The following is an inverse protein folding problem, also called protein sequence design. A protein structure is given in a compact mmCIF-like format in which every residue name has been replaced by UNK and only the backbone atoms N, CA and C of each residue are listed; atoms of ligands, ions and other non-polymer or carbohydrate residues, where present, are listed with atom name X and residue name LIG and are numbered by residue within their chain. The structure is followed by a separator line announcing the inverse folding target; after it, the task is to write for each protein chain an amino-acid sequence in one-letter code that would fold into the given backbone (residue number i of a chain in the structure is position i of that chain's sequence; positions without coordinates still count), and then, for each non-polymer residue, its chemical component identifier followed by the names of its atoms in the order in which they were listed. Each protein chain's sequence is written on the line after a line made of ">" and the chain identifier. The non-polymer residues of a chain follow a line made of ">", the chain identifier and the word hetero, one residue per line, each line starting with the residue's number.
data_IF_232321259322
#
_entry.id   IF_232321259322
#
_cell.length_a   1.000
_cell.length_b   1.000
_cell.length_c   1.000
_cell.angle_alpha   90.00
_cell.angle_beta   90.00
_cell.angle_gamma   90.00
#
_symmetry.space_group_name_H-M   'P 1'
#
loop_
_entity.id
_entity.type
_entity.pdbx_description
1 polymer ?
#
# COMPACT_ATOMS: atom_id res chain seq x y z
N UNK A 1 -26.77 -10.93 30.02
CA UNK A 1 -26.83 -11.63 28.94
C UNK A 1 -26.25 -10.44 27.61
N UNK A 2 -24.95 -9.91 27.81
CA UNK A 2 -24.47 -8.91 27.12
C UNK A 2 -23.60 -9.42 25.89
N UNK A 3 -23.47 -9.47 24.77
CA UNK A 3 -22.40 -10.17 24.00
C UNK A 3 -22.05 -8.80 23.57
N UNK A 4 -20.76 -8.82 24.51
CA UNK A 4 -19.67 -7.86 24.08
C UNK A 4 -19.35 -7.62 22.61
N UNK A 5 -19.65 -6.83 22.32
CA UNK A 5 -19.81 -6.71 20.76
C UNK A 5 -18.53 -5.48 20.70
N UNK A 6 -18.21 -5.18 21.92
CA UNK A 6 -16.88 -3.97 22.13
C UNK A 6 -16.05 -4.55 21.30
N UNK A 7 -15.49 -5.40 20.97
CA UNK A 7 -14.09 -5.89 20.83
C UNK A 7 -13.98 -5.78 19.62
N UNK A 8 -14.44 -5.84 18.64
CA UNK A 8 -14.32 -6.29 17.46
C UNK A 8 -13.37 -4.85 16.37
N UNK A 9 -13.84 -3.55 16.74
CA UNK A 9 -13.10 -2.47 16.25
C UNK A 9 -11.79 -3.14 16.62
N UNK A 10 -11.40 -3.03 17.67
CA UNK A 10 -10.21 -3.06 18.38
C UNK A 10 -9.10 -4.36 17.60
N UNK A 11 -9.62 -5.58 17.08
CA UNK A 11 -9.08 -6.45 16.60
C UNK A 11 -8.76 -6.45 15.25
N UNK A 12 -9.18 -5.18 14.57
CA UNK A 12 -9.27 -5.32 12.76
C UNK A 12 -8.05 -4.73 13.01
N UNK A 13 -7.94 -3.52 13.43
CA UNK A 13 -6.76 -2.59 13.62
C UNK A 13 -5.47 -3.48 14.06
N UNK A 14 -5.79 -4.11 15.04
CA UNK A 14 -4.62 -5.18 15.24
C UNK A 14 -4.50 -6.14 14.27
N UNK A 15 -5.18 -6.85 13.25
CA UNK A 15 -4.81 -7.54 12.16
C UNK A 15 -3.60 -7.64 11.86
N UNK A 16 -3.15 -6.20 11.42
CA UNK A 16 -1.95 -5.56 10.77
C UNK A 16 -0.98 -6.05 11.55
N UNK A 17 -0.85 -6.39 12.72
CA UNK A 17 0.45 -6.63 13.38
C UNK A 17 0.37 -8.16 13.61
N UNK A 18 -0.85 -8.91 13.48
CA UNK A 18 -1.15 -10.13 14.23
C UNK A 18 -1.09 -10.97 13.09
N UNK A 19 -0.96 -10.50 11.88
CA UNK A 19 -0.37 -11.72 10.48
C UNK A 19 1.12 -11.61 10.69
N UNK A 20 1.45 -13.01 11.08
CA UNK A 20 2.98 -13.54 11.29
C UNK A 20 3.45 -13.47 9.51
N UNK A 21 4.72 -12.39 10.16
CA UNK A 21 5.34 -13.02 8.55
C UNK A 21 5.38 -14.24 8.05
N UNK A 22 4.71 -15.01 7.04
CA UNK A 22 4.96 -16.14 6.51
C UNK A 22 6.76 -16.04 5.97
N UNK A 23 7.86 -17.10 6.23
CA UNK A 23 9.24 -16.83 6.05
C UNK A 23 9.66 -16.52 4.78
N UNK A 24 9.62 -14.41 4.71
CA UNK A 24 9.50 -14.03 3.40
C UNK A 24 10.83 -13.44 3.20
N UNK A 25 10.98 -14.02 2.05
CA UNK A 25 12.64 -13.79 1.68
C UNK A 25 12.35 -12.07 1.71
N UNK A 26 14.25 -11.41 1.57
CA UNK A 26 14.41 -10.33 1.97
C UNK A 26 13.55 -9.12 1.29
N UNK A 27 12.78 -9.30 0.05
CA UNK A 27 12.39 -8.69 -1.05
C UNK A 27 10.74 -8.47 -0.23
N UNK A 28 10.17 -9.28 0.34
CA UNK A 28 9.13 -9.33 1.28
C UNK A 28 8.93 -8.80 2.21
N UNK A 29 9.73 -8.23 2.94
CA UNK A 29 10.16 -7.54 4.31
C UNK A 29 9.80 -6.07 3.87
N UNK A 30 10.16 -5.41 2.33
CA UNK A 30 9.90 -4.34 2.15
C UNK A 30 8.25 -3.72 1.69
N UNK A 31 8.09 -4.82 0.95
CA UNK A 31 6.24 -4.48 1.11
C UNK A 31 5.81 -4.74 2.23
N UNK A 32 6.33 -5.67 3.55
CA UNK A 32 5.62 -5.22 4.89
C UNK A 32 6.00 -3.85 5.34
N UNK A 33 6.89 -3.41 5.09
CA UNK A 33 7.52 -2.29 5.54
C UNK A 33 6.84 -1.07 4.61
N UNK A 34 6.37 -1.09 3.77
CA UNK A 34 5.24 0.04 2.79
C UNK A 34 4.11 -0.10 3.99
N UNK A 35 3.59 -1.25 3.59
CA UNK A 35 2.31 -1.37 4.91
C UNK A 35 2.22 -0.85 5.76
N UNK A 36 3.18 -1.19 6.30
CA UNK A 36 2.98 -0.39 7.75
C UNK A 36 2.81 1.07 7.53
N UNK A 37 3.92 1.32 7.12
CA UNK A 37 3.58 3.10 6.56
C UNK A 37 2.09 3.78 5.67
N UNK A 38 1.91 2.74 5.41
CA UNK A 38 0.38 3.10 5.20
C UNK A 38 -0.77 3.27 6.13
N UNK A 39 -0.45 2.20 6.98
CA UNK A 39 -1.06 1.93 8.16
C UNK A 39 -1.06 3.07 8.87
N UNK A 40 0.07 3.58 9.45
CA UNK A 40 0.90 4.46 10.37
C UNK A 40 0.48 5.58 9.90
N UNK A 41 0.15 5.79 8.73
CA UNK A 41 -0.09 7.42 7.72
C UNK A 41 -1.89 7.64 7.93
N UNK A 42 -2.34 6.64 7.82
CA UNK A 42 -3.94 6.45 8.40
C UNK A 42 -4.40 6.24 9.77
N UNK A 43 -3.36 5.89 10.46
CA UNK A 43 -3.70 5.90 12.03
C UNK A 43 -3.56 7.71 12.45
N UNK A 44 -2.95 7.98 11.97
CA UNK A 44 -2.15 9.05 12.47
C UNK A 44 -3.11 10.63 11.99
N UNK A 45 -3.78 10.19 10.83
CA UNK A 45 -4.48 11.03 9.87
C UNK A 45 -5.67 10.91 10.88
N UNK A 46 -6.27 9.55 11.05
CA UNK A 46 -7.55 9.25 11.89
C UNK A 46 -7.55 9.77 13.25
N UNK A 47 -6.65 9.73 14.42
CA UNK A 47 -6.72 10.16 15.49
C UNK A 47 -6.41 11.68 15.65
N UNK A 48 -5.77 12.19 14.33
CA UNK A 48 -6.10 13.69 13.98
C UNK A 48 -7.46 14.22 14.21
N UNK A 49 -7.55 13.46 13.56
CA UNK A 49 -9.58 14.24 13.12
C UNK A 49 -9.98 13.59 14.41
N UNK A 50 -10.01 12.80 15.16
CA UNK A 50 -10.63 12.37 16.15
C UNK A 50 -9.88 13.41 17.29
N UNK A 51 -9.41 14.23 17.70
CA UNK A 51 -8.76 14.68 18.67
C UNK A 51 -9.81 16.33 19.01
N UNK A 52 -9.72 16.22 20.70
CA UNK A 52 -10.88 16.61 20.64
C UNK A 52 -12.27 16.62 20.59
N UNK A 53 -12.58 15.78 19.58
CA UNK A 53 -14.02 15.39 19.37
C UNK A 53 -14.73 14.32 19.88
N UNK A 54 -16.14 14.70 20.02
CA UNK A 54 -16.77 13.37 20.76
C UNK A 54 -16.88 12.02 19.97
N UNK A 55 -16.59 11.50 20.80
CA UNK A 55 -16.65 9.73 19.65
C UNK A 55 -17.96 9.53 19.48
N UNK A 56 -18.80 10.23 18.78
CA UNK A 56 -19.90 9.38 18.12
C UNK A 56 -19.57 8.90 16.71
N UNK A 57 -20.17 8.24 16.65
CA UNK A 57 -20.62 7.31 15.15
C UNK A 57 -20.29 8.08 13.82
N UNK A 58 -20.73 9.10 14.05
CA UNK A 58 -20.21 10.14 12.48
C UNK A 58 -19.31 10.63 12.92
N UNK A 59 -18.40 10.78 13.46
CA UNK A 59 -17.12 11.78 14.02
C UNK A 59 -15.96 10.36 13.41
N UNK A 60 -16.38 9.15 13.74
CA UNK A 60 -15.83 8.34 13.29
C UNK A 60 -15.75 7.55 11.81
N UNK A 61 -16.69 7.80 11.49
CA UNK A 61 -17.02 7.35 9.68
C UNK A 61 -16.27 8.72 8.64
N UNK A 62 -16.77 10.09 9.28
CA UNK A 62 -15.74 11.31 8.69
C UNK A 62 -14.36 10.98 9.35
N UNK A 63 -13.79 10.51 10.10
CA UNK A 63 -12.38 10.31 10.84
C UNK A 63 -11.93 9.07 9.51
N UNK A 64 -12.29 8.17 9.44
CA UNK A 64 -12.16 7.45 8.76
C UNK A 64 -12.03 7.67 6.92
N UNK A 65 -12.87 8.38 6.60
CA UNK A 65 -13.27 8.97 5.45
C UNK A 65 -11.69 10.09 4.96
N UNK A 66 -11.36 11.09 5.63
CA UNK A 66 -10.49 11.58 6.03
C UNK A 66 -9.04 11.19 5.89
N UNK A 67 -8.86 9.91 6.85
CA UNK A 67 -7.67 8.91 6.64
C UNK A 67 -7.68 7.93 5.57
N UNK A 68 -8.43 7.88 4.73
CA UNK A 68 -7.68 7.23 3.44
C UNK A 68 -7.61 7.85 2.84
N UNK A 69 -7.08 9.01 2.27
CA UNK A 69 -6.16 9.35 1.35
C UNK A 69 -4.92 9.47 2.19
N UNK A 70 -4.76 9.69 3.16
CA UNK A 70 -3.35 9.65 3.73
C UNK A 70 -2.56 8.06 3.92
N UNK A 71 -3.66 7.14 3.92
CA UNK A 71 -3.44 5.99 3.59
C UNK A 71 -2.78 5.59 1.63
N UNK A 72 -3.34 6.08 1.24
CA UNK A 72 -2.73 6.06 -0.27
C UNK A 72 -1.76 7.31 -0.68
N UNK A 73 -1.50 7.98 -0.08
CA UNK A 73 -0.31 8.84 -0.16
C UNK A 73 0.92 8.08 0.23
N UNK A 74 0.88 7.28 1.38
CA UNK A 74 1.76 6.65 1.20
C UNK A 74 2.51 5.70 1.19
N UNK A 75 1.45 5.18 0.13
CA UNK A 75 1.26 3.73 -0.63
C UNK A 75 3.46 4.48 -1.47
N UNK A 76 3.84 2.86 -2.03
CA UNK A 76 4.64 3.03 -2.78
C UNK A 76 4.82 3.89 -4.24
N UNK A 77 5.45 4.52 -4.78
CA UNK A 77 5.54 5.03 -6.28
C UNK A 77 5.34 4.39 -7.13
N UNK A 78 4.24 4.05 -8.15
CA UNK A 78 4.98 3.29 -9.49
C UNK A 78 5.94 3.06 -10.28
N UNK A 79 6.91 2.44 -9.69
CA UNK A 79 8.10 2.51 -10.43
C UNK A 79 8.95 1.82 -10.28
N UNK A 80 9.25 0.62 -11.05
CA UNK A 80 9.77 -0.84 -11.06
C UNK A 80 8.91 -1.79 -10.64
N UNK A 81 9.23 -3.02 -10.35
CA UNK A 81 8.42 -3.77 -10.23
C UNK A 81 8.20 -4.35 -8.52
N UNK A 82 9.28 -4.08 -7.83
CA UNK A 82 9.12 -4.22 -6.36
C UNK A 82 8.25 -3.33 -5.83
N UNK A 83 8.00 -1.88 -6.51
CA UNK A 83 7.37 -0.72 -6.03
C UNK A 83 5.98 -1.06 -6.39
N UNK A 84 5.79 -1.71 -7.67
CA UNK A 84 4.68 -2.07 -8.12
C UNK A 84 3.59 -3.06 -7.24
N UNK A 85 4.45 -4.09 -7.17
CA UNK A 85 4.24 -4.85 -6.43
C UNK A 85 4.06 -5.13 -5.17
N UNK A 86 3.97 -4.27 -4.47
CA UNK A 86 3.87 -3.11 -3.19
C UNK A 86 2.73 -2.40 -3.00
N UNK A 87 2.62 -1.92 -3.85
CA UNK A 87 2.08 -0.80 -4.31
C UNK A 87 0.28 -1.43 -4.12
N UNK A 88 0.53 -2.63 -5.15
CA UNK A 88 -0.51 -3.74 -5.27
C UNK A 88 -0.90 -4.26 -3.95
N UNK A 89 -0.34 -4.56 -2.88
CA UNK A 89 -0.14 -5.85 -2.19
C UNK A 89 -1.35 -4.18 -0.51
N UNK A 90 -0.07 -2.86 -0.95
CA UNK A 90 -1.04 -2.20 -0.36
C UNK A 90 -2.20 -1.48 -0.46
N UNK A 91 -2.95 -1.32 -1.74
CA UNK A 91 -3.96 -1.40 -2.10
C UNK A 91 -5.23 -2.24 -1.60
N UNK A 92 -4.88 -4.04 -1.83
CA UNK A 92 -5.31 -5.13 -1.38
C UNK A 92 -5.28 -5.06 -0.10
N UNK A 93 -4.84 -5.06 0.85
CA UNK A 93 -4.62 -4.60 2.14
C UNK A 93 -6.05 -3.45 2.71
N UNK A 94 -5.29 -2.04 1.94
CA UNK A 94 -6.45 -1.01 2.21
C UNK A 94 -8.40 -1.29 2.01
N UNK A 95 -8.21 -1.68 0.84
CA UNK A 95 -9.54 -2.93 0.76
C UNK A 95 -10.13 -3.21 1.58
N UNK A 96 -9.34 -4.39 2.49
CA UNK A 96 -9.57 -5.11 3.90
C UNK A 96 -10.25 -4.31 4.72
N UNK A 97 -9.62 -3.36 5.16
CA UNK A 97 -9.53 -2.33 6.28
C UNK A 97 -10.47 -1.03 6.37
N UNK A 98 -11.20 -1.24 5.11
CA UNK A 98 -12.04 -0.10 4.65
C UNK A 98 -11.55 1.31 4.35
N UNK A 99 -9.94 1.25 4.31
CA UNK A 99 -9.30 2.48 4.31
C UNK A 99 -8.85 3.28 2.12
N UNK A 100 -9.75 2.27 1.64
CA UNK A 100 -9.87 2.58 0.29
C UNK A 100 -10.97 2.39 -0.11
N UNK A 101 -12.26 2.95 -0.57
CA UNK A 101 -13.53 3.04 -1.20
C UNK A 101 -12.94 2.39 -2.48
N UNK A 102 -13.80 1.22 -3.04
CA UNK A 102 -13.88 0.28 -4.11
C UNK A 102 -13.76 0.94 -5.08
N UNK A 103 -14.31 2.32 -5.49
CA UNK A 103 -14.00 2.95 -6.52
C UNK A 103 -12.67 3.54 -7.01
N UNK A 104 -11.68 4.08 -5.63
CA UNK A 104 -10.68 4.28 -5.53
C UNK A 104 -9.63 3.22 -6.23
N UNK A 105 -9.67 1.92 -5.32
CA UNK A 105 -9.38 0.70 -5.15
C UNK A 105 -9.02 0.35 -6.63
N UNK A 106 -10.24 0.41 -7.80
CA UNK A 106 -10.29 -0.15 -8.93
C UNK A 106 -9.66 0.73 -9.94
N UNK A 107 -9.36 2.24 -9.41
CA UNK A 107 -8.73 2.99 -10.33
C UNK A 107 -7.11 2.93 -10.45
N UNK A 108 -7.22 2.50 -8.70
CA UNK A 108 -5.46 2.40 -8.18
C UNK A 108 -4.48 1.01 -8.88
N UNK A 109 -5.59 -0.23 -8.91
CA UNK A 109 -5.25 -1.29 -9.30
C UNK A 109 -4.86 -1.15 -11.06
N UNK A 110 -5.79 -0.38 -11.53
CA UNK A 110 -5.49 -0.25 -13.07
C UNK A 110 -4.18 0.61 -13.16
N UNK A 111 -4.44 1.77 -13.03
CA UNK A 111 -3.08 2.45 -13.07
C UNK A 111 -1.54 1.37 -12.58
N UNK A 112 -2.01 0.43 -11.37
CA UNK A 112 -0.41 -0.35 -11.39
C UNK A 112 -0.67 -1.15 -12.22
N UNK A 113 -1.76 -1.73 -12.82
CA UNK A 113 -1.75 -2.90 -13.93
C UNK A 113 -0.75 -2.29 -15.07
N UNK A 114 -1.51 -1.03 -15.58
CA UNK A 114 -0.25 -0.12 -16.57
C UNK A 114 0.97 0.26 -16.31
N UNK A 115 1.42 0.58 -15.08
CA UNK A 115 2.87 0.49 -15.05
C UNK A 115 3.32 -0.87 -14.99
N UNK A 116 2.58 -1.87 -14.89
CA UNK A 116 3.53 -3.18 -15.07
C UNK A 116 3.38 -3.56 -16.47
N UNK A 117 2.80 -3.29 -16.93
CA UNK A 117 2.52 -3.27 -18.83
C UNK A 117 3.51 -2.86 -19.08
N UNK A 118 3.80 -1.20 -19.17
CA UNK A 118 4.65 -0.30 -19.51
C UNK A 118 6.30 -0.75 -18.89
N UNK A 119 6.67 -1.57 -17.80
CA UNK A 119 7.73 -2.14 -17.91
C UNK A 119 8.50 -3.18 -18.90
N UNK A 120 7.19 -4.31 -18.79
CA UNK A 120 7.59 -5.05 -20.17
C UNK A 120 8.12 -4.28 -21.38
N UNK A 121 7.60 -3.15 -21.58
CA UNK A 121 8.21 -3.02 -22.87
C UNK A 121 9.25 -1.72 -22.99
N UNK A 122 10.02 -1.48 -21.73
CA UNK A 122 10.92 -1.16 -21.09
C UNK A 122 12.22 -1.34 -22.40
N UNK A 123 12.86 -1.24 -23.40
CA UNK A 123 14.16 -1.75 -23.70
C UNK A 123 14.53 -2.55 -22.65
N UNK A 124 15.03 -3.65 -22.18
CA UNK A 124 16.06 -3.80 -21.49
C UNK A 124 17.37 -3.24 -21.76
N UNK A 125 18.08 -2.65 -20.99
CA UNK A 125 19.28 -2.08 -21.20
C UNK A 125 20.16 -3.05 -21.87
N UNK A 126 20.62 -2.78 -22.80
CA UNK A 126 21.56 -3.33 -23.95
C UNK A 126 22.54 -3.93 -22.76
N UNK A 127 22.84 -4.97 -22.28
CA UNK A 127 24.27 -5.59 -22.25
C UNK A 127 25.30 -4.97 -22.86
N UNK A 128 26.26 -3.66 -22.80
CA UNK A 128 27.01 -3.38 -23.85
C UNK A 128 28.06 -4.29 -23.91
N UNK A 129 27.14 -5.13 -24.96
CA UNK A 129 28.19 -6.23 -25.49
C UNK A 129 29.18 -4.97 -26.44
N UNK A 130 30.69 -5.30 -25.89
CA UNK A 130 31.55 -5.18 -26.32
C UNK A 130 31.92 -5.90 -27.73
N UNK A 131 31.64 -5.03 -28.65
CA UNK A 131 31.65 -6.52 -29.46
C UNK A 131 33.13 -6.28 -30.23
N UNK A 132 33.47 -7.50 -29.22
CA UNK A 132 35.15 -7.82 -29.91
C UNK A 132 35.42 -7.03 -31.39
N UNK A 133 35.93 -6.14 -31.77
CA UNK A 133 35.93 -5.84 -33.13
C UNK A 133 35.79 -4.77 -33.96
N UNK A 134 34.74 -3.61 -32.68
CA UNK A 134 34.80 -2.41 -33.25
C UNK A 134 35.40 -1.53 -32.32
N UNK A 135 36.59 -1.71 -32.18
CA UNK A 135 37.53 -0.68 -32.46
C UNK A 135 37.47 -0.29 -33.68
N UNK A 136 36.62 1.06 -33.80
CA UNK A 136 36.82 1.50 -35.10
C UNK A 136 38.26 2.58 -34.85
N UNK A 137 39.00 1.73 -35.41
CA UNK A 137 40.49 2.59 -36.10
C UNK A 137 40.19 3.63 -37.41
N UNK A 138 39.60 4.63 -36.79
CA UNK A 138 39.41 5.61 -37.81
C UNK A 138 40.78 6.34 -37.71
#
# INVERSE_FOLDING_TARGET
>A
MTPTLSTKSTSELSLVEAIPPPALGPNRKKGLIALKRCCAAWKHAYDAYMEGKDGSEFTEVFAAHDAGPAFCKAMPLLVGYENIRDFIACVAHGILINAIPEKRANQLLYAAQVALVSLNYEPKPRKSVERPGTTLTL
#
